data_IF_065109834173
#
_entry.id   IF_065109834173
#
_cell.length_a   1.000
_cell.length_b   1.000
_cell.length_c   1.000
_cell.angle_alpha   90.00
_cell.angle_beta   90.00
_cell.angle_gamma   90.00
#
_symmetry.space_group_name_H-M   'P 1'
#
loop_
_entity.id
_entity.type
_entity.pdbx_description
1 polymer ?
#
# COMPACT_ATOMS: atom_id res chain seq x y z
N UNK A 1 10.11 49.55 32.87
CA UNK A 1 9.61 49.04 31.83
C UNK A 1 10.00 47.80 30.98
N UNK A 2 11.32 47.20 31.61
CA UNK A 2 11.67 45.53 31.66
C UNK A 2 10.61 44.57 31.38
N UNK A 3 10.01 44.88 32.67
CA UNK A 3 8.89 43.54 32.83
C UNK A 3 7.39 44.17 32.49
N UNK A 4 7.04 44.89 31.39
CA UNK A 4 6.65 44.83 30.44
C UNK A 4 7.13 44.26 29.11
N UNK A 5 7.99 44.58 28.78
CA UNK A 5 8.42 43.96 27.62
C UNK A 5 8.25 42.18 27.65
N UNK A 6 8.74 41.75 29.35
CA UNK A 6 8.87 40.07 29.29
C UNK A 6 7.69 39.70 29.42
N UNK A 7 6.68 40.11 29.64
CA UNK A 7 5.05 39.88 29.56
C UNK A 7 4.85 40.14 28.09
N UNK A 8 5.13 40.90 27.00
CA UNK A 8 4.98 40.76 25.62
C UNK A 8 5.48 39.80 24.62
N UNK A 9 6.37 39.46 25.45
CA UNK A 9 7.30 38.19 24.81
C UNK A 9 7.42 36.85 25.34
N UNK A 10 6.45 36.80 26.75
CA UNK A 10 5.86 35.21 26.98
C UNK A 10 4.69 35.21 26.19
N UNK A 11 3.79 36.16 25.91
CA UNK A 11 2.23 36.50 25.14
C UNK A 11 2.71 35.73 23.64
N UNK A 12 3.70 36.26 23.15
CA UNK A 12 4.41 35.47 21.82
C UNK A 12 4.29 34.36 21.59
N UNK A 13 4.85 33.82 22.55
CA UNK A 13 4.83 32.17 22.45
C UNK A 13 4.12 31.03 22.54
N UNK A 14 2.46 31.71 23.15
CA UNK A 14 1.88 30.94 23.32
C UNK A 14 1.07 30.70 21.88
N UNK A 15 1.00 30.97 20.93
CA UNK A 15 0.88 30.63 19.31
C UNK A 15 1.11 29.12 18.30
N UNK A 16 1.88 28.94 19.25
CA UNK A 16 2.00 27.15 18.73
C UNK A 16 1.31 26.43 17.96
N UNK A 17 0.65 26.88 17.22
CA UNK A 17 -0.25 26.01 17.06
C UNK A 17 -0.03 24.26 16.38
N UNK A 18 -0.31 23.10 17.16
CA UNK A 18 0.09 22.22 17.02
C UNK A 18 -1.08 21.35 16.41
N UNK A 19 -0.46 21.44 15.29
CA UNK A 19 -1.16 20.48 14.17
C UNK A 19 -0.69 18.82 14.13
N UNK A 20 -1.59 17.96 14.62
CA UNK A 20 -1.52 16.32 14.20
C UNK A 20 -1.52 16.20 13.01
N UNK A 21 -0.25 16.32 12.29
CA UNK A 21 -0.68 15.49 11.01
C UNK A 21 -1.07 14.17 11.44
N UNK A 22 -2.59 13.77 10.96
CA UNK A 22 -2.83 12.73 10.61
C UNK A 22 -1.95 11.64 9.58
N UNK A 23 -0.95 11.27 10.28
CA UNK A 23 -0.10 9.98 9.51
C UNK A 23 -0.93 8.97 9.30
N UNK A 24 -1.83 9.58 8.04
CA UNK A 24 -2.41 8.11 7.39
C UNK A 24 -1.31 7.22 6.81
N UNK A 25 -1.36 6.20 8.33
CA UNK A 25 -0.49 5.45 7.70
C UNK A 25 -0.13 4.96 6.35
N UNK A 26 1.20 5.12 5.88
CA UNK A 26 1.73 4.66 4.75
C UNK A 26 1.55 3.00 4.45
N UNK A 27 0.42 2.80 4.12
CA UNK A 27 0.21 1.19 4.60
C UNK A 27 0.56 0.12 3.53
N UNK A 28 1.72 -0.43 4.15
CA UNK A 28 2.55 -1.39 3.67
C UNK A 28 2.07 -2.21 2.23
N UNK A 29 2.87 -1.98 1.14
CA UNK A 29 1.79 -2.53 -0.20
C UNK A 29 0.96 -2.10 -0.34
N UNK A 30 0.18 -1.20 -1.26
CA UNK A 30 -0.82 -1.15 -2.14
C UNK A 30 -2.20 -0.89 -1.58
N UNK A 31 -2.27 -0.89 -0.23
CA UNK A 31 -3.64 -0.63 0.49
C UNK A 31 -4.70 -1.20 0.29
N UNK A 32 -4.51 -2.23 -0.46
CA UNK A 32 -5.68 -3.21 -0.93
C UNK A 32 -6.70 -3.69 0.66
N UNK A 33 -7.51 -2.82 0.46
CA UNK A 33 -8.73 -3.50 1.06
C UNK A 33 -10.01 -3.56 0.01
N UNK A 34 -10.62 -4.52 -0.17
CA UNK A 34 -11.55 -4.53 -1.15
C UNK A 34 -12.87 -4.15 -0.49
N UNK A 35 -13.56 -3.50 -1.39
CA UNK A 35 -15.38 -3.01 -1.25
C UNK A 35 -16.03 -3.66 -0.40
N UNK A 36 -15.52 -4.45 1.00
CA UNK A 36 -16.41 -5.73 1.14
C UNK A 36 -17.53 -6.65 0.95
N UNK A 37 -17.05 -6.73 -0.40
CA UNK A 37 -18.23 -7.47 -1.34
C UNK A 37 -17.21 -8.75 -1.54
N UNK A 38 -15.83 -8.58 -1.55
CA UNK A 38 -14.71 -9.46 -2.07
C UNK A 38 -14.01 -10.12 -1.27
N UNK A 39 -14.38 -11.43 -0.77
CA UNK A 39 -13.89 -12.17 0.20
C UNK A 39 -14.40 -12.12 1.60
N UNK A 40 -15.61 -12.67 1.47
CA UNK A 40 -16.39 -12.82 2.88
C UNK A 40 -15.19 -13.63 3.33
N UNK A 41 -14.71 -13.85 4.93
CA UNK A 41 -14.12 -15.18 5.54
C UNK A 41 -15.12 -16.52 5.13
N UNK A 42 -13.76 -17.35 4.41
CA UNK A 42 -13.72 -18.70 3.80
C UNK A 42 -14.45 -18.66 2.20
N UNK A 43 -14.40 -17.59 1.72
CA UNK A 43 -14.64 -17.81 0.59
C UNK A 43 -13.55 -17.81 -0.67
N UNK A 44 -13.90 -19.23 -1.01
CA UNK A 44 -12.39 -19.31 -2.11
C UNK A 44 -12.53 -18.58 -3.40
N UNK A 45 -11.85 -17.39 -4.14
CA UNK A 45 -11.39 -17.27 -5.03
C UNK A 45 -10.45 -17.70 -5.97
N UNK A 46 -10.60 -18.59 -6.78
CA UNK A 46 -9.84 -19.13 -7.38
C UNK A 46 -9.23 -18.46 -8.29
N UNK A 47 -7.27 -18.31 -8.96
CA UNK A 47 -6.51 -17.68 -10.03
C UNK A 47 -6.51 -18.43 -10.97
N UNK A 48 -7.27 -18.64 -11.88
CA UNK A 48 -7.01 -19.45 -12.85
C UNK A 48 -6.21 -19.34 -13.85
N UNK A 49 -5.81 -18.29 -14.31
CA UNK A 49 -4.60 -17.34 -15.62
C UNK A 49 -3.74 -16.40 -14.84
N UNK A 50 -2.79 -16.25 -16.13
CA UNK A 50 -1.98 -15.54 -15.73
C UNK A 50 -2.91 -13.55 -16.18
N UNK A 51 -3.91 -13.71 -16.52
CA UNK A 51 -5.13 -12.14 -17.17
C UNK A 51 -5.42 -11.78 -15.63
N UNK A 52 -5.88 -12.92 -14.93
CA UNK A 52 -7.11 -12.64 -13.69
C UNK A 52 -6.26 -12.41 -12.83
N UNK A 53 -4.31 -13.15 -12.88
CA UNK A 53 -3.52 -12.74 -12.24
C UNK A 53 -3.27 -11.30 -11.84
N UNK A 54 -2.91 -10.81 -13.64
CA UNK A 54 -2.92 -9.30 -14.02
C UNK A 54 -3.72 -8.23 -13.02
N UNK A 55 -4.79 -8.45 -13.46
CA UNK A 55 -6.46 -7.53 -12.61
C UNK A 55 -6.04 -7.53 -11.31
N UNK A 56 -5.76 -8.67 -10.92
CA UNK A 56 -5.89 -8.61 -9.22
C UNK A 56 -4.79 -7.47 -8.95
N UNK A 57 -3.43 -7.82 -9.58
CA UNK A 57 -2.60 -6.89 -8.91
C UNK A 57 -2.77 -5.30 -9.30
N UNK A 58 -2.86 -5.44 -10.41
CA UNK A 58 -3.91 -4.01 -11.03
C UNK A 58 -4.20 -3.39 -9.81
N UNK A 59 -5.60 -3.99 -9.69
CA UNK A 59 -6.67 -3.26 -8.11
C UNK A 59 -6.19 -3.34 -7.23
N UNK A 60 -4.69 -4.45 -6.86
CA UNK A 60 -3.95 -4.16 -5.36
C UNK A 60 -3.05 -2.97 -5.22
N UNK A 61 -3.10 -2.41 -6.20
CA UNK A 61 -2.06 -1.44 -6.42
C UNK A 61 -2.46 0.08 -7.61
N UNK A 62 -3.83 -0.19 -7.62
CA UNK A 62 -4.71 0.65 -8.03
C UNK A 62 -4.42 2.19 -7.26
N UNK A 63 -4.52 2.24 -6.27
CA UNK A 63 -4.08 3.63 -5.06
C UNK A 63 -2.16 3.86 -5.26
N UNK A 64 -1.66 2.82 -5.86
CA UNK A 64 -0.03 3.51 -5.84
C UNK A 64 0.60 3.39 -6.87
N UNK A 65 0.71 4.69 -7.76
CA UNK A 65 1.30 5.13 -9.08
C UNK A 65 2.55 4.65 -9.28
N UNK A 66 3.17 4.84 -8.02
CA UNK A 66 4.78 4.25 -7.65
C UNK A 66 5.38 3.10 -8.29
N UNK A 67 4.46 2.26 -8.50
CA UNK A 67 4.86 0.76 -9.00
C UNK A 67 4.06 0.02 -10.21
N UNK A 68 5.47 -0.51 -11.01
CA UNK A 68 4.82 -1.57 -12.12
C UNK A 68 4.44 -2.84 -12.21
N UNK A 69 3.82 -3.47 -12.55
CA UNK A 69 3.37 -5.04 -12.29
C UNK A 69 3.99 -5.55 -13.98
N UNK A 70 5.42 -5.82 -13.45
CA UNK A 70 6.07 -6.52 -14.52
C UNK A 70 5.79 -7.91 -15.17
N UNK A 71 6.26 -8.71 -15.25
CA UNK A 71 6.45 -10.26 -15.99
C UNK A 71 6.10 -11.13 -14.64
N UNK A 72 4.51 -12.14 -14.91
CA UNK A 72 3.97 -12.86 -14.05
C UNK A 72 4.18 -14.49 -14.74
N UNK A 73 4.55 -14.87 -13.84
CA UNK A 73 4.94 -16.79 -14.07
C UNK A 73 3.89 -17.25 -13.42
N UNK A 74 3.68 -18.49 -14.37
CA UNK A 74 2.72 -19.30 -13.74
C UNK A 74 3.96 -20.59 -13.06
N UNK A 75 3.04 -20.80 -11.95
CA UNK A 75 3.79 -21.72 -10.95
C UNK A 75 2.59 -22.92 -11.00
N UNK A 76 2.94 -23.88 -10.13
CA UNK A 76 1.82 -25.29 -9.64
C UNK A 76 0.92 -24.98 -8.54
N UNK A 77 1.12 -24.05 -7.58
CA UNK A 77 0.39 -22.97 -6.59
C UNK A 77 0.10 -22.11 -6.66
N UNK A 78 0.63 -21.11 -7.46
CA UNK A 78 0.87 -20.05 -7.13
C UNK A 78 1.08 -18.87 -8.62
N UNK A 79 0.87 -17.25 -8.25
CA UNK A 79 1.57 -17.12 -10.26
C UNK A 79 2.72 -16.18 -9.19
N UNK A 80 3.82 -16.06 -9.86
CA UNK A 80 4.92 -15.13 -9.37
C UNK A 80 4.97 -14.04 -10.10
N UNK A 81 5.05 -12.45 -9.55
CA UNK A 81 4.82 -11.69 -9.99
C UNK A 81 6.20 -10.55 -10.07
N UNK A 82 6.78 -10.18 -10.67
CA UNK A 82 7.49 -9.33 -10.11
C UNK A 82 7.29 -7.49 -10.22
N UNK A 83 7.32 -6.88 -9.55
CA UNK A 83 6.93 -5.60 -8.99
C UNK A 83 8.29 -4.39 -8.94
N UNK A 84 8.27 -3.59 -10.06
CA UNK A 84 9.36 -2.58 -10.10
C UNK A 84 8.74 -1.02 -9.81
N UNK A 85 9.78 -0.20 -9.66
CA UNK A 85 9.26 1.11 -8.83
C UNK A 85 9.14 1.70 -10.26
N UNK A 86 8.82 3.46 -10.44
CA UNK A 86 9.20 4.25 -11.10
C UNK A 86 9.98 4.31 -12.31
N UNK A 87 11.12 3.70 -11.41
CA UNK A 87 12.58 3.91 -12.07
C UNK A 87 13.03 2.75 -12.59
N UNK A 88 12.06 1.61 -13.09
CA UNK A 88 12.58 0.69 -13.35
C UNK A 88 13.26 -0.66 -12.50
N UNK A 89 13.65 0.01 -11.49
CA UNK A 89 14.39 -1.34 -10.17
C UNK A 89 13.07 -1.77 -9.63
N UNK A 90 13.68 -2.93 -9.46
CA UNK A 90 12.97 -4.43 -8.95
C UNK A 90 13.04 -4.07 -7.19
N UNK A 91 11.49 -4.31 -6.77
CA UNK A 91 11.62 -3.77 -5.05
C UNK A 91 10.75 -4.80 -5.14
N UNK A 92 9.85 -5.38 -5.78
CA UNK A 92 9.23 -6.72 -4.57
C UNK A 92 9.28 -7.98 -5.72
N UNK A 93 8.68 -9.18 -5.04
CA UNK A 93 8.63 -10.21 -5.99
C UNK A 93 7.06 -10.94 -5.23
N UNK A 94 6.55 -10.42 -5.47
CA UNK A 94 5.00 -10.95 -5.20
C UNK A 94 4.75 -12.62 -5.68
N UNK A 95 3.66 -13.50 -4.58
CA UNK A 95 2.73 -14.33 -4.98
C UNK A 95 1.62 -14.44 -4.89
N UNK A 96 0.94 -14.89 -5.94
CA UNK A 96 -0.21 -14.72 -5.68
C UNK A 96 -0.89 -16.61 -5.82
N UNK A 97 -1.81 -16.79 -4.62
CA UNK A 97 -1.87 -18.51 -4.00
C UNK A 97 -2.99 -18.31 -5.47
N UNK A 98 -2.94 -19.77 -6.17
CA UNK A 98 -4.18 -20.03 -7.45
C UNK A 98 -5.47 -20.67 -6.67
N UNK A 99 -5.43 -21.01 -5.24
CA UNK A 99 -6.60 -21.72 -4.92
C UNK A 99 -7.20 -20.30 -4.16
N UNK A 100 -7.12 -19.05 -3.43
CA UNK A 100 -7.24 -17.90 -3.01
C UNK A 100 -7.23 -16.67 -3.08
N UNK A 101 -6.42 -16.86 -4.08
CA UNK A 101 -6.15 -15.31 -4.66
C UNK A 101 -4.50 -14.41 -3.94
N UNK A 102 -4.90 -15.04 -2.40
CA UNK A 102 -3.42 -14.26 -1.09
C UNK A 102 -2.52 -14.12 -1.67
N UNK A 103 -2.68 -12.44 -2.20
CA UNK A 103 -1.04 -11.79 -2.26
C UNK A 103 0.02 -11.69 -1.04
N UNK A 104 1.07 -12.16 -1.29
CA UNK A 104 1.77 -12.05 -0.56
C UNK A 104 3.93 -11.85 -1.19
N UNK A 105 4.47 -10.61 -0.44
CA UNK A 105 5.84 -11.00 -1.36
C UNK A 105 6.16 -12.04 -0.41
N UNK A 106 7.58 -12.37 -1.31
CA UNK A 106 8.29 -13.59 -0.93
C UNK A 106 9.22 -13.94 -0.05
N UNK A 107 9.65 -12.37 0.29
CA UNK A 107 11.13 -12.39 1.19
C UNK A 107 10.28 -11.51 2.12
#
# INVERSE_FOLDING_TARGET
>A
MKKVFFIITFLLLINANIYAESSIPKRPYGAYCPDGRRWIYGERFEVKDINSAREILKKFYEKNDDVTVGEITEKRGFFEANIYNKEGKLIDILIIHKKSGRIRSIY
#
